data_IF_404157006105
#
_entry.id   IF_404157006105
#
_cell.length_a   1.000
_cell.length_b   1.000
_cell.length_c   1.000
_cell.angle_alpha   90.00
_cell.angle_beta   90.00
_cell.angle_gamma   90.00
#
_symmetry.space_group_name_H-M   'P 1'
#
loop_
_entity.id
_entity.type
_entity.pdbx_description
1 polymer ?
#
# COMPACT_ATOMS: atom_id res chain seq x y z
N UNK A 1 -10.28 -22.66 -12.29
CA UNK A 1 -8.82 -21.41 -12.53
C UNK A 1 -7.79 -21.45 -11.75
N UNK A 2 -6.49 -21.41 -12.45
CA UNK A 2 -5.38 -21.16 -11.49
C UNK A 2 -5.39 -20.20 -11.17
N UNK A 3 -4.98 -19.75 -9.62
CA UNK A 3 -4.93 -18.47 -9.03
C UNK A 3 -3.94 -17.91 -9.23
N UNK A 4 -3.54 -16.89 -9.52
CA UNK A 4 -2.06 -16.29 -9.87
C UNK A 4 -1.38 -16.59 -8.44
N UNK A 5 -1.91 -16.64 -6.99
CA UNK A 5 -0.92 -16.68 -6.15
C UNK A 5 -0.22 -18.25 -6.51
N UNK A 6 -1.44 -19.09 -6.13
CA UNK A 6 -0.59 -20.20 -6.46
C UNK A 6 0.24 -20.59 -7.31
N UNK A 7 0.20 -19.71 -8.38
CA UNK A 7 1.44 -19.72 -9.22
C UNK A 7 2.54 -18.97 -8.49
N UNK A 8 2.70 -17.70 -8.12
CA UNK A 8 3.67 -16.96 -7.74
C UNK A 8 4.51 -17.81 -6.09
N UNK A 9 3.25 -18.45 -5.86
CA UNK A 9 3.72 -18.59 -4.01
C UNK A 9 5.29 -19.34 -3.86
N UNK A 10 5.29 -20.41 -4.75
CA UNK A 10 6.71 -21.23 -4.93
C UNK A 10 7.94 -20.58 -4.99
N UNK A 11 7.57 -19.27 -5.69
CA UNK A 11 8.82 -18.65 -5.62
C UNK A 11 8.97 -17.48 -4.71
N UNK A 12 8.33 -17.37 -3.87
CA UNK A 12 8.18 -16.68 -2.70
C UNK A 12 9.38 -16.77 -1.48
N UNK A 13 10.16 -17.79 -1.63
CA UNK A 13 11.26 -17.83 -0.89
C UNK A 13 12.73 -17.40 -1.71
N UNK A 14 12.49 -17.35 -3.03
CA UNK A 14 13.32 -16.97 -3.86
C UNK A 14 13.39 -15.38 -4.01
N UNK A 15 12.39 -14.93 -4.32
CA UNK A 15 11.92 -13.46 -4.06
C UNK A 15 12.07 -12.66 -2.50
N UNK A 16 12.20 -13.75 -1.81
CA UNK A 16 13.07 -13.00 -0.17
C UNK A 16 13.96 -13.18 0.24
N UNK A 17 14.52 -14.17 -0.50
CA UNK A 17 15.98 -14.25 -0.23
C UNK A 17 16.57 -12.56 -1.72
N UNK A 18 16.13 -12.80 -3.04
CA UNK A 18 16.61 -11.52 -3.72
C UNK A 18 16.65 -10.37 -2.98
N UNK A 19 15.91 -10.09 -2.31
CA UNK A 19 15.02 -8.84 -1.48
C UNK A 19 15.44 -8.30 -0.46
N UNK A 20 16.98 -9.38 0.29
CA UNK A 20 17.86 -9.45 1.36
C UNK A 20 18.09 -7.71 1.52
N UNK A 21 18.84 -7.14 0.77
CA UNK A 21 19.87 -6.17 1.10
C UNK A 21 19.39 -4.54 0.56
N UNK A 22 18.03 -4.70 0.14
CA UNK A 22 17.47 -2.89 -0.28
C UNK A 22 15.82 -2.94 -0.16
N UNK A 23 15.54 -3.47 1.49
CA UNK A 23 14.23 -3.21 1.88
C UNK A 23 12.99 -2.11 1.31
N UNK A 24 13.94 -0.94 1.83
CA UNK A 24 13.20 0.35 1.11
C UNK A 24 13.02 0.34 -0.41
N UNK A 25 14.32 0.06 -0.74
CA UNK A 25 14.26 0.62 -2.37
C UNK A 25 13.10 -0.81 -3.19
N UNK A 26 12.81 -1.74 -2.31
CA UNK A 26 12.05 -2.71 -3.15
C UNK A 26 10.98 -2.66 -2.50
N UNK A 27 10.06 -1.78 -1.98
CA UNK A 27 8.97 -1.45 -1.17
C UNK A 27 8.93 -0.47 -2.02
N UNK A 28 9.45 1.22 -2.89
CA UNK A 28 9.15 1.94 -3.70
C UNK A 28 9.08 1.22 -4.84
N UNK A 29 10.14 0.33 -5.75
CA UNK A 29 9.95 0.16 -6.38
C UNK A 29 8.30 -1.02 -6.64
N UNK A 30 7.61 -1.82 -5.35
CA UNK A 30 6.67 -2.40 -6.07
C UNK A 30 5.13 -0.95 -5.66
N UNK A 31 5.41 0.18 -5.01
CA UNK A 31 4.18 1.45 -4.95
C UNK A 31 4.33 1.88 -6.25
N UNK A 32 5.73 2.02 -6.73
CA UNK A 32 5.68 2.57 -8.19
C UNK A 32 4.92 1.88 -9.08
N UNK A 33 5.49 0.87 -9.05
CA UNK A 33 4.52 -0.23 -10.00
C UNK A 33 3.07 -0.24 -9.86
N UNK A 34 2.45 -0.20 -8.60
CA UNK A 34 1.37 -0.21 -8.15
C UNK A 34 0.67 1.43 -9.04
N UNK A 35 1.47 2.58 -8.86
CA UNK A 35 1.01 3.70 -9.08
C UNK A 35 0.48 3.35 -11.08
N UNK A 36 2.17 2.53 -11.38
CA UNK A 36 1.59 3.06 -12.95
C UNK A 36 0.68 1.69 -13.27
N UNK A 37 0.05 1.02 -12.48
CA UNK A 37 -1.00 -0.05 -13.12
C UNK A 37 -2.10 0.67 -13.06
N UNK A 38 -2.33 1.28 -11.48
CA UNK A 38 -3.62 2.35 -11.65
C UNK A 38 -4.02 3.12 -12.30
N UNK A 39 -2.58 3.75 -13.33
CA UNK A 39 -2.34 4.94 -14.22
C UNK A 39 -2.87 4.63 -15.45
N UNK A 40 -2.39 3.08 -15.55
CA UNK A 40 -2.76 2.30 -16.40
C UNK A 40 -4.53 1.64 -16.93
N UNK A 41 -5.41 1.88 -15.73
CA UNK A 41 -6.79 1.36 -15.52
C UNK A 41 -7.62 1.80 -16.74
N UNK A 42 -7.33 2.20 -17.46
CA UNK A 42 -8.55 2.83 -18.36
C UNK A 42 -7.59 1.89 -19.72
N UNK A 43 -6.81 0.81 -20.25
CA UNK A 43 -6.45 0.58 -20.82
C UNK A 43 -6.61 -1.24 -20.50
N UNK A 44 -6.71 -1.60 -21.57
CA UNK A 44 -6.75 -3.03 -21.94
C UNK A 44 -5.69 -4.06 -20.46
N UNK A 45 -4.76 -3.57 -20.76
CA UNK A 45 -3.93 -4.49 -19.90
C UNK A 45 -4.08 -4.26 -18.40
N UNK A 46 -4.28 -2.89 -18.10
CA UNK A 46 -4.44 -1.81 -16.58
C UNK A 46 -5.56 -2.82 -16.24
N UNK A 47 -6.61 -3.26 -17.06
CA UNK A 47 -8.04 -3.83 -16.11
C UNK A 47 -7.74 -5.37 -15.65
N UNK A 48 -7.00 -5.81 -17.16
CA UNK A 48 -6.76 -7.29 -17.27
C UNK A 48 -6.07 -7.69 -15.91
N UNK A 49 -5.12 -6.82 -15.36
CA UNK A 49 -4.16 -7.03 -14.58
C UNK A 49 -4.88 -6.72 -12.78
N UNK A 50 -5.50 -5.85 -12.93
CA UNK A 50 -6.51 -5.32 -11.76
C UNK A 50 -7.34 -6.55 -11.21
N UNK A 51 -8.23 -6.46 -12.47
CA UNK A 51 -9.18 -7.66 -12.30
C UNK A 51 -8.53 -9.03 -11.43
N UNK A 52 -7.28 -9.60 -11.83
CA UNK A 52 -6.48 -11.03 -11.97
C UNK A 52 -6.51 -10.42 -10.08
N UNK A 53 -6.02 -9.02 -9.70
CA UNK A 53 -5.53 -8.72 -8.52
C UNK A 53 -6.93 -9.12 -7.78
N UNK A 54 -8.12 -8.41 -8.28
CA UNK A 54 -9.18 -8.96 -7.28
C UNK A 54 -9.62 -10.36 -7.20
N UNK A 55 -9.32 -10.90 -8.28
CA UNK A 55 -10.37 -12.35 -8.34
C UNK A 55 -9.11 -13.12 -7.69
N UNK A 56 -7.72 -12.97 -7.27
CA UNK A 56 -6.77 -13.55 -6.63
C UNK A 56 -6.50 -13.46 -4.77
N UNK A 57 -7.31 -12.15 -4.57
CA UNK A 57 -6.53 -11.10 -3.47
C UNK A 57 -8.08 -10.32 -2.36
N UNK A 58 -9.13 -10.30 -3.43
CA UNK A 58 -10.49 -9.94 -2.49
C UNK A 58 -11.44 -11.43 -2.16
N UNK A 59 -11.27 -11.15 -0.59
CA UNK A 59 -12.37 -12.11 -0.05
C UNK A 59 -13.61 -11.14 -0.06
N UNK A 60 -14.68 -11.45 -0.55
CA UNK A 60 -16.59 -10.68 0.45
C UNK A 60 -16.73 -11.84 1.30
N UNK A 61 -17.63 -11.26 2.27
CA UNK A 61 -18.47 -11.91 3.19
C UNK A 61 -19.32 -10.80 3.76
N UNK A 62 -20.44 -10.72 3.12
CA UNK A 62 -21.37 -9.51 4.31
C UNK A 62 -21.90 -9.34 5.68
N UNK A 63 -21.17 -10.84 6.30
CA UNK A 63 -21.34 -10.70 7.65
C UNK A 63 -19.72 -10.11 8.01
N UNK A 64 -18.68 -9.96 7.24
CA UNK A 64 -17.51 -8.89 7.50
C UNK A 64 -17.73 -7.21 7.50
N UNK A 65 -18.79 -7.13 6.75
CA UNK A 65 -19.06 -5.61 6.34
C UNK A 65 -19.36 -5.04 7.97
N UNK A 66 -19.25 -4.09 8.05
CA UNK A 66 -19.63 -3.00 8.58
C UNK A 66 -19.76 -1.00 8.74
N UNK A 67 -20.66 -0.78 9.29
CA UNK A 67 -20.75 0.60 9.23
C UNK A 67 -20.27 1.16 10.24
N UNK A 68 -19.54 2.21 10.22
CA UNK A 68 -18.90 3.46 11.47
C UNK A 68 -18.73 4.61 11.08
N UNK A 69 -19.47 5.09 12.16
CA UNK A 69 -18.98 6.91 11.54
C UNK A 69 -19.40 7.16 10.09
N UNK A 70 -20.36 7.17 9.69
CA UNK A 70 -21.40 6.77 8.43
C UNK A 70 -20.52 6.74 6.98
N UNK A 71 -19.23 6.05 7.33
CA UNK A 71 -18.09 5.28 6.17
C UNK A 71 -18.62 3.18 6.30
N UNK A 72 -18.92 2.51 4.92
CA UNK A 72 -18.62 1.28 4.80
C UNK A 72 -17.47 1.00 4.85
N UNK A 73 -17.26 -0.36 6.00
CA UNK A 73 -15.95 -0.91 5.69
C UNK A 73 -16.10 -2.60 5.11
N UNK A 74 -15.85 -3.09 4.06
CA UNK A 74 -16.22 -4.22 3.60
C UNK A 74 -15.78 -5.49 4.33
N UNK A 75 -14.60 -5.07 5.02
CA UNK A 75 -14.22 -6.38 6.17
C UNK A 75 -13.40 -5.37 6.73
N UNK A 76 -12.73 -6.22 8.24
CA UNK A 76 -12.07 -5.43 9.16
C UNK A 76 -10.39 -5.71 8.68
N UNK A 77 -9.96 -5.80 7.80
CA UNK A 77 -8.62 -6.22 7.59
C UNK A 77 -8.17 -5.01 6.66
N UNK A 78 -7.23 -4.16 7.51
CA UNK A 78 -6.79 -2.70 6.58
C UNK A 78 -5.58 -2.66 6.49
N UNK A 79 -4.85 -1.74 5.25
CA UNK A 79 -3.09 -1.52 5.24
C UNK A 79 -3.34 -0.57 6.06
N UNK A 80 -2.02 -0.82 7.23
CA UNK A 80 -1.74 -0.01 8.02
C UNK A 80 -0.56 0.61 7.38
N UNK A 81 -0.76 2.45 8.56
CA UNK A 81 0.42 3.49 7.85
C UNK A 81 1.64 3.01 7.88
N UNK A 82 2.66 3.46 7.03
CA UNK A 82 4.04 3.64 7.13
C UNK A 82 3.93 2.72 5.90
N UNK A 83 3.48 1.94 5.16
CA UNK A 83 3.42 0.89 4.48
C UNK A 83 3.33 1.97 2.94
N UNK A 84 2.13 2.60 2.46
CA UNK A 84 1.93 3.35 1.75
C UNK A 84 2.10 5.26 1.99
N UNK A 85 3.27 5.61 2.31
CA UNK A 85 3.81 7.16 2.47
C UNK A 85 2.91 7.98 1.97
N UNK A 86 3.07 8.18 0.83
CA UNK A 86 2.54 9.16 -0.36
C UNK A 86 1.46 8.28 -1.20
N UNK A 87 0.88 7.25 -0.56
CA UNK A 87 -0.97 6.84 -1.17
C UNK A 87 -0.37 6.67 -2.54
N UNK A 88 0.59 5.96 -3.19
CA UNK A 88 0.44 6.25 -4.38
C UNK A 88 0.12 4.52 -5.07
N UNK A 89 -0.37 3.36 -4.08
CA UNK A 89 -1.38 2.60 -3.91
C UNK A 89 -2.93 2.54 -3.61
N UNK A 90 -3.22 3.75 -3.57
CA UNK A 90 -4.60 4.26 -2.60
C UNK A 90 -5.67 4.03 -3.72
N UNK A 91 -5.50 3.81 -4.73
CA UNK A 91 -6.59 3.40 -6.18
C UNK A 91 -6.44 1.71 -6.15
N UNK A 92 -5.62 1.25 -5.54
CA UNK A 92 -5.69 -0.41 -5.69
C UNK A 92 -5.62 -1.26 -4.55
N UNK A 93 -5.52 -1.02 -2.87
CA UNK A 93 -5.60 -1.16 -1.68
C UNK A 93 -7.14 -2.24 -1.74
N UNK A 94 -8.14 -1.64 -2.18
CA UNK A 94 -9.55 -2.25 -2.60
C UNK A 94 -9.31 -3.83 -3.35
N UNK A 95 -8.80 -3.81 -4.72
CA UNK A 95 -7.89 -4.57 -5.48
C UNK A 95 -7.00 -5.81 -4.36
N UNK A 96 -6.83 -5.55 -3.32
CA UNK A 96 -5.56 -6.35 -2.87
C UNK A 96 -6.51 -7.11 -1.53
N UNK A 97 -7.77 -7.20 -1.34
CA UNK A 97 -8.45 -7.44 -0.57
C UNK A 97 -8.64 -6.77 0.35
N UNK A 98 -8.33 -5.24 1.32
CA UNK A 98 -8.08 -4.68 1.82
C UNK A 98 -9.43 -3.96 1.80
N UNK A 99 -10.14 -3.68 3.14
CA UNK A 99 -11.56 -2.81 4.04
C UNK A 99 -11.56 -1.33 4.16
N UNK A 100 -9.99 -1.37 4.23
CA UNK A 100 -9.83 -0.08 4.34
C UNK A 100 -8.17 0.04 4.09
N UNK A 101 -8.17 1.13 4.24
CA UNK A 101 -6.36 1.88 4.46
C UNK A 101 -6.22 3.03 4.59
N UNK A 102 -5.13 3.35 5.57
CA UNK A 102 -3.96 4.09 6.08
C UNK A 102 -2.96 4.82 5.30
N UNK A 103 -2.79 6.18 5.02
CA UNK A 103 -1.89 6.30 3.97
C UNK A 103 -1.07 7.35 5.25
N UNK A 104 0.12 7.45 5.09
CA UNK A 104 1.21 8.40 5.82
C UNK A 104 2.15 7.31 7.04
N UNK A 105 2.73 7.63 7.74
CA UNK A 105 2.76 9.55 8.06
C UNK A 105 3.24 10.28 7.28
N UNK A 106 2.51 11.32 7.21
CA UNK A 106 2.77 12.76 6.72
C UNK A 106 2.90 13.52 7.29
N UNK A 107 3.92 14.74 7.58
CA UNK A 107 4.39 16.04 7.65
C UNK A 107 3.43 17.24 7.02
N UNK A 108 3.88 18.36 7.56
CA UNK A 108 3.15 19.17 6.20
C UNK A 108 4.16 19.44 5.43
N UNK A 109 5.41 19.22 5.53
CA UNK A 109 6.43 19.68 4.45
C UNK A 109 7.17 18.06 4.48
N UNK A 110 8.05 17.65 3.74
CA UNK A 110 8.72 16.70 2.89
C UNK A 110 9.74 16.58 4.02
N UNK A 111 9.88 15.04 4.83
CA UNK A 111 11.19 15.12 5.70
C UNK A 111 12.03 13.91 5.39
N UNK A 112 13.47 13.71 5.12
CA UNK A 112 14.26 12.60 4.86
C UNK A 112 13.90 11.21 5.30
N UNK A 113 13.66 11.64 6.43
CA UNK A 113 14.04 10.94 7.91
C UNK A 113 15.25 10.16 8.58
N UNK A 114 15.00 9.56 8.85
CA UNK A 114 17.11 9.26 9.68
C UNK A 114 17.71 8.97 8.61
N UNK A 115 19.40 9.03 8.89
CA UNK A 115 20.05 8.47 8.30
C UNK A 115 20.48 6.72 7.82
N UNK A 116 19.81 6.16 6.90
CA UNK A 116 20.32 5.01 6.34
C UNK A 116 21.89 4.22 6.74
N UNK A 117 22.15 3.10 7.78
CA UNK A 117 20.61 2.11 7.09
C UNK A 117 19.75 2.12 8.45
N UNK A 118 18.23 2.15 8.10
CA UNK A 118 17.04 2.58 8.87
C UNK A 118 16.10 1.38 8.95
N UNK A 119 16.94 0.54 8.44
CA UNK A 119 15.57 -0.87 8.07
C UNK A 119 16.06 -2.20 8.30
N UNK A 120 15.63 -3.02 9.08
CA UNK A 120 16.55 -4.63 9.44
C UNK A 120 15.72 -5.35 9.38
N UNK A 121 15.45 -6.60 8.89
CA UNK A 121 15.52 -7.27 9.13
C UNK A 121 15.91 -8.86 10.32
N UNK A 122 15.53 -9.21 11.52
CA UNK A 122 15.76 -10.16 12.37
C UNK A 122 14.53 -11.96 12.05
N UNK A 123 15.62 -12.31 10.90
CA UNK A 123 14.88 -13.71 10.26
C UNK A 123 14.18 -14.73 11.09
N UNK A 124 15.46 -14.73 12.19
CA UNK A 124 15.33 -16.16 13.27
C UNK A 124 14.58 -15.59 14.08
N UNK A 125 14.33 -14.10 14.51
CA UNK A 125 13.43 -13.77 15.84
C UNK A 125 11.80 -13.54 14.36
N UNK A 126 11.40 -13.59 13.01
CA UNK A 126 10.27 -13.53 12.58
C UNK A 126 10.34 -11.81 12.95
N UNK A 127 10.96 -10.94 13.26
CA UNK A 127 10.94 -9.75 13.24
C UNK A 127 11.59 -8.30 12.29
N UNK A 128 11.04 -7.35 12.61
CA UNK A 128 11.91 -6.15 11.81
C UNK A 128 11.89 -5.42 12.59
N UNK A 129 13.10 -4.78 12.81
CA UNK A 129 13.60 -3.37 13.76
C UNK A 129 13.90 -2.06 12.32
N UNK A 130 13.10 -0.90 13.01
CA UNK A 130 13.37 -0.13 11.83
C UNK A 130 13.88 1.22 12.94
N UNK A 131 14.23 2.38 12.32
CA UNK A 131 14.12 3.54 12.74
C UNK A 131 14.15 4.65 11.73
N UNK A 132 12.76 4.67 11.36
CA UNK A 132 12.93 5.50 9.53
C UNK A 132 12.87 7.18 9.85
N UNK A 133 12.15 7.83 10.82
CA UNK A 133 11.92 8.47 11.19
C UNK A 133 11.30 9.60 10.47
N UNK A 134 10.13 8.86 10.03
CA UNK A 134 8.77 9.39 9.41
C UNK A 134 9.71 10.13 8.31
N UNK A 135 10.11 9.41 7.18
CA UNK A 135 10.59 9.92 6.37
C UNK A 135 8.98 9.92 4.80
N UNK A 136 8.86 11.37 4.49
CA UNK A 136 7.54 11.16 3.49
C UNK A 136 7.66 12.81 2.65
N UNK A 137 6.90 12.83 1.30
CA UNK A 137 7.65 13.79 0.63
C UNK A 137 6.48 14.88 0.65
N UNK A 138 5.69 15.20 2.43
CA UNK A 138 5.11 16.20 2.41
C UNK A 138 3.39 16.01 1.98
N UNK A 139 2.41 16.43 2.89
CA UNK A 139 1.00 16.72 2.79
C UNK A 139 0.86 17.09 1.19
N UNK A 140 1.09 18.80 0.68
CA UNK A 140 0.83 18.95 -0.87
C UNK A 140 1.30 17.57 -1.84
N UNK A 141 2.14 16.89 -1.65
CA UNK A 141 2.67 16.10 -2.53
C UNK A 141 1.71 14.47 -2.26
N UNK A 142 1.18 14.18 -0.79
CA UNK A 142 0.21 12.86 -0.90
C UNK A 142 -1.37 13.63 -1.32
N UNK A 143 -1.81 14.57 -1.14
CA UNK A 143 -2.76 15.70 -1.30
C UNK A 143 -3.05 15.36 -3.28
N UNK A 144 -2.25 15.43 -4.01
CA UNK A 144 -2.24 15.77 -5.03
C UNK A 144 -2.05 14.17 -5.95
N UNK A 145 -1.46 13.23 -5.07
CA UNK A 145 -1.57 11.75 -5.50
C UNK A 145 -2.89 11.61 -5.37
N UNK A 146 -3.45 11.68 -3.92
CA UNK A 146 -4.76 11.00 -3.82
C UNK A 146 -5.72 11.60 -4.66
N UNK A 147 -5.76 13.00 -5.00
CA UNK A 147 -7.06 13.73 -5.81
C UNK A 147 -6.76 12.89 -7.39
N UNK A 148 -5.36 12.73 -7.85
CA UNK A 148 -5.06 12.02 -9.25
C UNK A 148 -5.65 10.40 -9.13
N UNK A 149 -5.82 9.96 -8.21
CA UNK A 149 -6.02 8.95 -8.08
C UNK A 149 -7.62 8.84 -7.65
N UNK A 150 -8.31 9.27 -7.57
CA UNK A 150 -9.44 9.61 -7.29
C UNK A 150 -10.20 10.28 -8.34
N UNK A 151 -9.48 10.65 -9.52
CA UNK A 151 -10.40 11.33 -10.71
C UNK A 151 -10.34 10.44 -11.34
N UNK A 152 -9.49 9.27 -11.24
CA UNK A 152 -9.52 7.86 -12.52
C UNK A 152 -10.17 7.00 -11.61
N UNK A 153 -10.57 7.03 -10.70
CA UNK A 153 -11.13 6.05 -9.99
C UNK A 153 -12.05 6.71 -8.46
N UNK A 154 -12.73 6.51 -8.57
CA UNK A 154 -14.09 7.16 -7.23
C UNK A 154 -13.32 5.66 -6.05
N UNK A 155 -13.39 6.47 -5.25
CA UNK A 155 -12.70 5.87 -3.46
C UNK A 155 -13.54 4.11 -3.26
N UNK A 156 -12.95 3.41 -3.23
CA UNK A 156 -13.57 2.17 -2.87
C UNK A 156 -13.56 1.85 -1.57
N UNK A 157 -12.58 2.36 -0.70
CA UNK A 157 -13.08 1.37 0.58
C UNK A 157 -12.57 3.24 1.27
N UNK A 158 -12.49 2.88 2.60
CA UNK A 158 -12.72 4.37 3.56
C UNK A 158 -10.97 4.23 3.59
N UNK A 159 -10.02 5.58 3.49
CA UNK A 159 -8.96 5.64 3.19
C UNK A 159 -8.53 6.61 4.36
N UNK A 160 -7.74 6.75 5.23
CA UNK A 160 -7.53 7.16 6.50
C UNK A 160 -6.10 8.14 6.50
N UNK A 161 -5.64 9.04 7.00
CA UNK A 161 -4.53 9.32 6.68
C UNK A 161 -3.95 9.87 7.82
N UNK A 162 -2.72 9.58 7.97
CA UNK A 162 -1.99 9.45 9.12
C UNK A 162 -1.34 10.31 9.07
N UNK A 163 -1.15 11.43 10.15
CA UNK A 163 -1.00 12.55 10.24
C UNK A 163 0.19 12.57 11.40
N UNK A 164 1.40 13.25 10.94
CA UNK A 164 2.66 13.06 12.38
C UNK A 164 2.96 14.81 12.13
N UNK A 165 3.62 15.35 13.24
CA UNK A 165 4.11 16.38 13.93
C UNK A 165 6.14 15.91 12.90
N UNK A 166 6.03 17.38 12.10
CA UNK A 166 7.75 17.26 11.81
C UNK A 166 8.39 17.36 12.79
N UNK A 167 10.31 16.95 12.25
CA UNK A 167 10.76 16.56 13.57
C UNK A 167 11.56 18.26 14.05
N UNK A 168 11.51 19.23 12.96
CA UNK A 168 11.61 20.40 13.48
C UNK A 168 10.42 21.47 13.92
#
# INVERSE_FOLDING_TARGET
>A
MTNIIDTIKPFYPLAFKAIRGNLEGTQKQLLNTLQKIDRSRQGFWGQWLISQLSESLSFSDSRLSQSLWGLNFPNPVGLAAGFDKDGLGAGLWHNFGFGFAEVGAVTLEGQPGNPKPRLFRLPEDLAGLNRMGANNRGAPVLAATLQQSWQRQPRQIPIGINLCKSKN
#
